data_IF_515759610871
#
_entry.id   IF_515759610871
#
_cell.length_a   1.000
_cell.length_b   1.000
_cell.length_c   1.000
_cell.angle_alpha   90.00
_cell.angle_beta   90.00
_cell.angle_gamma   90.00
#
_symmetry.space_group_name_H-M   'P 1'
#
loop_
_entity.id
_entity.type
_entity.pdbx_description
1 polymer ?
#
# COMPACT_ATOMS: atom_id res chain seq x y z
N UNK A 1 24.52 7.90 -27.70
CA UNK A 1 24.30 8.10 -28.84
C UNK A 1 25.99 7.90 -29.57
N UNK A 2 25.45 7.38 -30.52
CA UNK A 2 26.55 7.11 -31.51
C UNK A 2 27.69 8.50 -31.91
N UNK A 3 29.15 8.88 -32.38
CA UNK A 3 29.47 9.42 -32.67
C UNK A 3 31.19 9.20 -33.07
N UNK A 4 30.75 7.82 -33.98
CA UNK A 4 32.32 7.58 -34.62
C UNK A 4 32.92 8.70 -35.29
N UNK A 5 34.08 8.41 -35.50
CA UNK A 5 35.03 8.92 -36.27
C UNK A 5 35.15 10.63 -35.92
N UNK A 6 35.78 10.92 -34.94
CA UNK A 6 37.29 12.38 -36.46
C UNK A 6 38.20 12.68 -34.90
N UNK A 7 39.61 13.40 -35.82
CA UNK A 7 40.12 14.02 -34.69
C UNK A 7 41.05 13.42 -33.60
N UNK A 8 42.09 13.28 -34.73
CA UNK A 8 43.66 13.97 -34.12
C UNK A 8 44.45 13.38 -32.74
N UNK A 9 44.48 12.17 -33.15
CA UNK A 9 45.56 11.72 -31.80
C UNK A 9 46.42 12.82 -30.84
N UNK A 10 46.16 12.92 -30.01
CA UNK A 10 47.07 13.92 -29.14
C UNK A 10 46.25 14.92 -27.92
N UNK A 11 45.48 15.44 -28.02
CA UNK A 11 44.70 16.78 -27.33
C UNK A 11 43.65 16.21 -26.42
N UNK A 12 42.17 15.47 -27.29
CA UNK A 12 41.05 14.80 -26.29
C UNK A 12 41.44 13.50 -25.02
N UNK A 13 42.77 13.10 -25.38
CA UNK A 13 43.10 12.18 -24.03
C UNK A 13 42.94 13.03 -22.73
N UNK A 14 43.24 14.21 -22.78
CA UNK A 14 43.49 15.11 -21.60
C UNK A 14 41.52 14.99 -20.94
N UNK A 15 40.47 15.55 -21.82
CA UNK A 15 39.35 15.23 -21.99
C UNK A 15 38.60 14.27 -20.91
N UNK A 16 39.20 13.18 -21.32
CA UNK A 16 39.15 11.51 -20.89
C UNK A 16 39.56 11.82 -19.36
N UNK A 17 40.80 12.38 -19.36
CA UNK A 17 41.29 12.11 -17.99
C UNK A 17 41.33 13.18 -16.71
N UNK A 18 40.23 14.39 -17.19
CA UNK A 18 39.82 15.14 -16.72
C UNK A 18 37.94 14.84 -16.55
N UNK A 19 37.37 13.73 -17.07
CA UNK A 19 36.30 13.58 -17.14
C UNK A 19 36.11 12.56 -16.01
N UNK A 20 37.23 11.26 -15.68
CA UNK A 20 37.41 10.79 -14.86
C UNK A 20 37.74 11.17 -13.09
N UNK A 21 37.68 12.20 -12.81
CA UNK A 21 36.88 12.47 -11.44
C UNK A 21 35.79 12.94 -10.84
N UNK A 22 35.09 12.61 -11.86
CA UNK A 22 33.74 12.60 -11.04
C UNK A 22 32.51 11.31 -11.19
N UNK A 23 33.36 10.24 -11.44
CA UNK A 23 32.73 9.31 -11.52
C UNK A 23 32.48 8.03 -10.34
N UNK A 24 33.45 8.16 -9.40
CA UNK A 24 33.16 7.41 -8.20
C UNK A 24 33.59 7.63 -7.22
N UNK A 25 32.72 8.34 -6.27
CA UNK A 25 32.22 8.14 -4.26
C UNK A 25 31.57 9.60 -4.56
N UNK A 26 29.83 9.20 -4.86
CA UNK A 26 28.92 9.37 -3.85
C UNK A 26 28.15 8.31 -3.97
N UNK A 27 27.74 7.60 -2.69
CA UNK A 27 26.95 6.75 -2.74
C UNK A 27 25.82 7.69 -2.74
N UNK A 28 24.96 6.76 -3.84
CA UNK A 28 23.74 7.74 -4.37
C UNK A 28 22.72 7.78 -3.53
N UNK A 29 22.11 8.75 -2.85
CA UNK A 29 21.28 8.88 -1.71
C UNK A 29 20.38 8.34 -2.40
N UNK A 30 20.13 7.91 -3.74
CA UNK A 30 19.12 6.96 -3.98
C UNK A 30 19.23 5.33 -3.85
N UNK A 31 20.62 5.08 -3.50
CA UNK A 31 21.15 3.63 -2.46
C UNK A 31 20.82 3.45 -1.47
N UNK A 32 20.36 4.71 -0.43
CA UNK A 32 19.90 4.95 0.48
C UNK A 32 18.80 5.18 0.51
N UNK A 33 17.63 5.67 0.14
CA UNK A 33 16.72 5.74 0.00
C UNK A 33 16.23 4.30 -0.22
N UNK A 34 16.69 3.39 -1.26
CA UNK A 34 16.32 1.97 -1.52
C UNK A 34 16.60 0.85 -0.34
N UNK A 35 17.39 1.31 1.16
CA UNK A 35 17.60 0.90 2.27
C UNK A 35 16.42 1.18 3.18
N UNK A 36 16.08 2.52 2.95
CA UNK A 36 15.09 3.38 4.52
C UNK A 36 14.00 2.97 3.27
N UNK A 37 13.53 2.86 2.14
CA UNK A 37 11.82 1.53 2.01
C UNK A 37 11.71 0.53 1.79
N UNK A 38 11.32 -0.22 2.68
CA UNK A 38 10.96 -1.25 2.67
C UNK A 38 9.79 -1.76 1.00
N UNK A 39 10.24 -2.32 0.29
CA UNK A 39 10.06 -2.18 -1.00
C UNK A 39 8.76 -2.45 -0.83
N UNK A 40 7.91 -0.83 -1.19
CA UNK A 40 6.56 -0.93 -1.33
C UNK A 40 6.15 -2.14 -2.39
N UNK A 41 6.05 -2.95 -2.33
CA UNK A 41 5.51 -3.71 -2.62
C UNK A 41 3.95 -3.18 -2.49
N UNK A 42 3.02 -2.91 -3.46
CA UNK A 42 1.67 -2.07 -2.81
C UNK A 42 1.01 -3.72 -2.35
N UNK A 43 1.04 -3.55 -0.80
CA UNK A 43 0.33 -5.16 -0.72
C UNK A 43 -1.08 -5.29 -0.54
N UNK A 44 -1.55 -6.30 -1.67
CA UNK A 44 -2.91 -5.93 -1.36
C UNK A 44 -3.81 -7.03 -1.15
N UNK A 45 -5.17 -6.93 -0.17
CA UNK A 45 -5.40 -7.19 0.40
C UNK A 45 -6.66 -8.58 0.13
N UNK A 46 -6.72 -8.57 -1.24
CA UNK A 46 -7.77 -9.33 -1.96
C UNK A 46 -9.25 -8.72 -1.67
N UNK A 47 -10.48 -9.38 -1.90
CA UNK A 47 -11.59 -8.97 -1.37
C UNK A 47 -11.74 -8.77 0.50
N UNK A 48 -12.72 -7.87 0.57
CA UNK A 48 -13.06 -7.70 2.21
C UNK A 48 -13.47 -9.58 2.56
N UNK A 49 -13.20 -9.36 3.93
CA UNK A 49 -13.70 -10.74 4.35
C UNK A 49 -15.58 -10.88 4.62
N UNK A 50 -16.31 -11.69 4.20
CA UNK A 50 -17.79 -11.93 4.54
C UNK A 50 -18.14 -12.16 5.72
N UNK A 51 -18.74 -10.87 6.95
CA UNK A 51 -18.93 -11.15 7.87
C UNK A 51 -20.50 -11.88 8.05
N UNK A 52 -20.96 -12.90 9.28
CA UNK A 52 -22.58 -12.68 9.16
C UNK A 52 -23.19 -11.58 9.82
N UNK A 53 -24.29 -11.48 9.09
CA UNK A 53 -25.50 -10.78 9.63
C UNK A 53 -24.94 -9.00 9.74
N UNK A 54 -23.86 -8.59 8.30
CA UNK A 54 -23.72 -7.30 7.82
C UNK A 54 -24.15 -7.52 6.29
N UNK A 55 -24.04 -5.97 5.89
CA UNK A 55 -23.58 -5.58 4.49
C UNK A 55 -22.16 -4.70 4.46
N UNK A 56 -21.67 -5.34 3.66
CA UNK A 56 -20.57 -4.53 3.06
C UNK A 56 -20.99 -3.00 2.26
N UNK A 57 -20.84 -2.41 2.46
CA UNK A 57 -21.20 -0.80 2.15
C UNK A 57 -19.45 -0.70 0.94
N UNK A 58 -19.30 -1.25 0.45
CA UNK A 58 -18.15 -0.81 -0.29
C UNK A 58 -18.30 -1.72 -1.76
N UNK A 59 -17.72 -1.17 -2.91
CA UNK A 59 -17.89 -1.80 -4.06
C UNK A 59 -17.50 -3.05 -3.92
N UNK A 60 -18.08 -3.77 -4.73
CA UNK A 60 -16.78 -5.24 -4.92
C UNK A 60 -16.11 -5.66 -5.96
N UNK A 61 -14.95 -4.81 -5.63
CA UNK A 61 -14.04 -4.93 -6.24
C UNK A 61 -12.79 -6.21 -5.54
N UNK A 62 -12.06 -6.65 -6.38
CA UNK A 62 -11.97 -8.03 -6.30
C UNK A 62 -9.86 -7.89 -5.46
N UNK A 63 -9.99 -6.89 -5.46
CA UNK A 63 -8.39 -5.95 -5.02
C UNK A 63 -8.56 -4.91 -4.29
N UNK A 64 -7.75 -4.58 -3.08
CA UNK A 64 -8.13 -3.55 -2.39
C UNK A 64 -6.15 -3.04 -1.94
N UNK A 65 -5.61 -2.21 -2.30
CA UNK A 65 -4.44 -1.50 -1.64
C UNK A 65 -4.01 -1.69 -0.06
N UNK A 66 -3.29 -1.64 0.52
CA UNK A 66 -2.61 -1.16 1.86
C UNK A 66 -3.14 -0.01 1.99
N UNK A 67 -3.69 0.39 3.03
CA UNK A 67 -4.07 1.86 3.04
C UNK A 67 -5.67 2.11 3.48
N UNK A 68 -6.12 1.60 2.33
CA UNK A 68 -7.81 1.51 1.55
C UNK A 68 -8.51 0.70 2.78
N UNK A 69 -9.81 1.13 2.90
CA UNK A 69 -10.89 0.79 3.62
C UNK A 69 -12.03 0.84 3.33
N UNK A 70 -12.90 -0.36 3.70
CA UNK A 70 -14.21 -0.85 4.11
C UNK A 70 -14.97 -0.24 4.97
N UNK A 71 -16.16 -0.38 4.51
CA UNK A 71 -17.36 -0.51 6.04
C UNK A 71 -18.29 -0.99 5.83
N UNK A 72 -18.48 -1.39 7.02
CA UNK A 72 -19.80 -2.71 7.50
C UNK A 72 -21.09 -2.18 8.20
N UNK A 73 -22.02 -2.61 7.58
CA UNK A 73 -23.23 -2.31 8.57
C UNK A 73 -23.96 -3.89 8.85
N UNK A 74 -24.50 -4.04 10.43
CA UNK A 74 -25.13 -4.86 11.03
C UNK A 74 -26.19 -4.64 10.33
N UNK A 75 -27.17 -6.05 10.14
CA UNK A 75 -28.36 -5.79 9.77
C UNK A 75 -29.58 -5.56 11.06
N UNK A 76 -30.43 -5.08 10.64
CA UNK A 76 -31.58 -4.56 12.03
C UNK A 76 -31.34 -6.38 13.05
N UNK A 77 -31.26 -5.88 14.46
CA UNK A 77 -31.67 -6.93 15.33
C UNK A 77 -30.21 -7.58 15.87
N UNK A 78 -28.91 -6.60 14.97
CA UNK A 78 -27.43 -6.87 15.28
C UNK A 78 -27.03 -6.33 15.76
N UNK A 79 -26.06 -5.99 16.29
CA UNK A 79 -24.90 -4.73 17.06
C UNK A 79 -23.92 -4.68 17.01
N UNK A 80 -23.03 -3.81 16.69
CA UNK A 80 -21.64 -3.86 16.01
C UNK A 80 -20.28 -4.21 17.07
N UNK A 81 -20.11 -5.49 17.28
CA UNK A 81 -19.18 -5.10 17.98
C UNK A 81 -18.22 -4.46 17.66
N UNK A 82 -17.13 -3.82 18.01
CA UNK A 82 -15.97 -3.30 17.13
C UNK A 82 -15.82 -1.87 16.46
N UNK A 83 -14.95 -1.53 15.52
CA UNK A 83 -15.36 -0.45 14.39
C UNK A 83 -16.04 -0.67 13.01
N UNK A 84 -16.94 -0.21 12.43
CA UNK A 84 -17.59 -0.12 10.94
C UNK A 84 -16.47 -0.79 10.23
N UNK A 85 -14.86 0.16 10.31
CA UNK A 85 -14.24 0.40 9.38
C UNK A 85 -13.13 -0.76 9.34
N UNK A 86 -12.78 -1.54 8.46
CA UNK A 86 -11.99 -2.15 8.13
C UNK A 86 -11.02 -1.67 7.00
N UNK A 87 -9.56 -2.17 7.54
CA UNK A 87 -8.62 -1.38 7.13
C UNK A 87 -7.62 -2.51 6.45
N UNK A 88 -7.28 -2.50 4.82
CA UNK A 88 -6.13 -3.37 4.24
C UNK A 88 -4.96 -2.64 4.52
N UNK A 89 -3.84 -3.66 5.64
CA UNK A 89 -2.52 -3.16 6.10
C UNK A 89 -1.42 -4.38 5.63
N UNK A 90 -0.77 -4.52 4.80
CA UNK A 90 0.45 -4.99 4.47
C UNK A 90 0.13 -6.58 4.01
N UNK A 91 -1.36 -6.67 3.39
CA UNK A 91 -2.16 -7.39 2.43
C UNK A 91 -2.94 -8.33 3.45
N UNK A 92 -3.05 -7.86 4.75
CA UNK A 92 -4.15 -8.41 5.92
C UNK A 92 -5.34 -6.99 5.97
N UNK A 93 -6.55 -7.83 5.81
CA UNK A 93 -7.52 -6.99 6.76
C UNK A 93 -7.40 -6.85 8.15
N UNK A 94 -7.55 -5.50 8.84
CA UNK A 94 -7.70 -5.47 10.19
C UNK A 94 -8.39 -4.59 10.34
N UNK A 95 -8.85 -4.76 12.05
CA UNK A 95 -10.17 -3.70 12.13
C UNK A 95 -11.82 -4.42 11.75
N UNK A 96 -11.36 -5.53 11.34
CA UNK A 96 -12.83 -6.54 10.60
C UNK A 96 -13.66 -6.75 11.79
N UNK A 97 -15.22 -5.76 11.70
CA UNK A 97 -16.08 -5.91 12.89
C UNK A 97 -16.86 -7.43 13.09
N UNK A 98 -17.72 -7.52 14.35
CA UNK A 98 -18.81 -8.61 14.50
C UNK A 98 -19.69 -8.02 14.60
N UNK A 99 -20.97 -8.85 14.64
CA UNK A 99 -22.56 -8.50 14.42
C UNK A 99 -22.99 -9.51 15.24
N UNK A 100 -22.93 -9.01 16.81
CA UNK A 100 -23.75 -9.97 18.16
C UNK A 100 -25.44 -9.48 17.93
N UNK A 101 -26.09 -10.61 17.82
CA UNK A 101 -27.41 -10.60 18.30
C UNK A 101 -27.57 -9.07 19.68
N UNK A 102 -28.86 -7.92 19.02
CA UNK A 102 -29.19 -7.37 20.07
C UNK A 102 -29.58 -7.70 21.01
N UNK A 103 -29.19 -7.79 22.64
CA UNK A 103 -30.18 -8.39 23.43
C UNK A 103 -31.40 -7.80 23.52
N UNK A 104 -32.89 -8.28 23.52
CA UNK A 104 -34.14 -7.46 22.94
C UNK A 104 -34.57 -7.49 24.65
N UNK A 105 -33.65 -7.28 25.88
CA UNK A 105 -34.11 -7.08 27.15
C UNK A 105 -34.78 -5.37 26.88
N UNK A 106 -34.15 -4.86 26.03
CA UNK A 106 -34.90 -3.57 26.15
C UNK A 106 -35.93 -2.85 25.58
N UNK A 107 -36.62 -3.71 24.74
CA UNK A 107 -37.43 -3.63 23.85
C UNK A 107 -39.01 -3.81 24.53
N UNK A 108 -38.98 -3.46 25.50
CA UNK A 108 -40.38 -3.50 26.70
C UNK A 108 -40.90 -2.67 26.55
N UNK A 109 -42.61 -2.85 25.31
CA UNK A 109 -43.27 -1.50 25.42
C UNK A 109 -43.94 -1.35 27.30
N UNK A 110 -43.66 -0.26 27.85
CA UNK A 110 -44.33 0.45 29.15
C UNK A 110 -45.56 0.93 28.21
#
# INVERSE_FOLDING_TARGET
MSCFGCMIFGLLWICCALQKVSQQRQVAYEDLVNLLTEPEIPASCGPPPVIGNALLLANQRQEFLSGETVIYQCYRLYEMEGTPVARCKNGHWRGVPRCVQAQLLFMSPI
#
